data_IF_262371317551
#
_entry.id   IF_262371317551
#
_cell.length_a   1.000
_cell.length_b   1.000
_cell.length_c   1.000
_cell.angle_alpha   90.00
_cell.angle_beta   90.00
_cell.angle_gamma   90.00
#
_symmetry.space_group_name_H-M   'P 1'
#
loop_
_entity.id
_entity.type
_entity.pdbx_description
1 polymer ?
#
# COMPACT_ATOMS: atom_id res chain seq x y z
N UNK A 1 -6.66 15.40 -25.45
CA UNK A 1 -7.32 15.78 -24.45
C UNK A 1 -6.33 17.60 -24.46
N UNK A 2 -7.04 17.91 -23.41
CA UNK A 2 -6.16 19.81 -23.18
C UNK A 2 -4.90 19.40 -22.50
N UNK A 3 -4.25 19.90 -23.09
CA UNK A 3 -2.54 19.36 -22.31
C UNK A 3 -2.30 20.97 -21.14
N UNK A 4 -2.29 20.31 -19.98
CA UNK A 4 -2.07 21.14 -19.06
C UNK A 4 -0.74 21.31 -18.38
N UNK A 5 -0.46 22.59 -17.57
CA UNK A 5 0.65 22.76 -16.88
C UNK A 5 0.92 22.17 -15.87
N UNK A 6 1.72 21.88 -14.11
CA UNK A 6 1.37 21.63 -13.87
C UNK A 6 0.49 22.36 -12.46
N UNK A 7 0.79 24.02 -12.51
CA UNK A 7 0.05 24.88 -11.44
C UNK A 7 -1.43 24.70 -12.17
N UNK A 8 -1.69 24.54 -13.21
CA UNK A 8 -3.32 24.56 -13.62
C UNK A 8 -4.05 23.50 -13.29
N UNK A 9 -3.01 22.40 -13.26
CA UNK A 9 -3.64 21.02 -12.88
C UNK A 9 -4.01 21.21 -11.60
N UNK A 10 -3.10 21.63 -10.81
CA UNK A 10 -3.22 21.11 -9.11
C UNK A 10 -4.08 22.85 -9.20
N UNK A 11 -3.96 23.75 -9.45
CA UNK A 11 -5.39 24.31 -9.16
C UNK A 11 -6.46 24.27 -9.53
N UNK A 12 -7.14 23.08 -10.42
CA UNK A 12 -8.19 22.32 -10.51
C UNK A 12 -8.82 21.42 -9.68
N UNK A 13 -7.67 20.89 -8.85
CA UNK A 13 -7.50 19.55 -8.56
C UNK A 13 -7.86 20.30 -7.06
N UNK A 14 -7.41 21.38 -6.85
CA UNK A 14 -7.61 22.02 -4.96
C UNK A 14 -8.97 22.64 -5.58
N UNK A 15 -9.89 22.95 -6.28
CA UNK A 15 -11.01 23.53 -6.56
C UNK A 15 -10.57 25.13 -6.49
N UNK A 16 -9.60 25.81 -6.54
CA UNK A 16 -8.95 27.40 -7.01
C UNK A 16 -9.38 27.75 -8.31
N UNK A 17 -9.73 26.75 -9.29
CA UNK A 17 -10.07 26.80 -10.53
C UNK A 17 -11.59 26.00 -10.91
N UNK A 18 -12.71 26.55 -11.54
CA UNK A 18 -13.32 25.50 -11.75
C UNK A 18 -13.06 24.67 -12.90
N UNK A 19 -13.96 23.37 -13.07
CA UNK A 19 -13.51 22.65 -13.62
C UNK A 19 -13.52 22.62 -15.08
N UNK A 20 -13.10 22.31 -15.93
CA UNK A 20 -13.22 22.56 -17.85
C UNK A 20 -14.21 22.65 -17.65
N UNK A 21 -15.25 21.70 -17.94
CA UNK A 21 -16.53 21.34 -18.38
C UNK A 21 -17.25 20.48 -17.15
N UNK A 22 -18.15 20.88 -17.50
CA UNK A 22 -19.12 19.47 -16.99
C UNK A 22 -19.00 18.10 -17.31
N UNK A 23 -18.85 17.87 -18.73
CA UNK A 23 -18.63 16.84 -19.31
C UNK A 23 -16.80 15.95 -19.51
N UNK A 24 -16.07 17.40 -19.02
CA UNK A 24 -14.92 16.95 -18.44
C UNK A 24 -14.23 17.13 -17.73
N UNK A 25 -14.18 16.21 -16.50
CA UNK A 25 -13.89 16.64 -15.03
C UNK A 25 -12.30 16.25 -14.80
N UNK A 26 -11.39 16.94 -14.41
CA UNK A 26 -10.35 16.48 -14.14
C UNK A 26 -10.12 15.89 -12.09
N UNK A 27 -9.66 14.60 -12.24
CA UNK A 27 -10.02 13.88 -10.84
C UNK A 27 -8.61 12.93 -10.96
N UNK A 28 -7.54 13.09 -12.21
CA UNK A 28 -6.93 12.22 -11.92
C UNK A 28 -5.48 13.01 -12.91
N UNK A 29 -4.25 12.44 -12.70
CA UNK A 29 -3.00 13.15 -13.38
C UNK A 29 -3.78 13.11 -14.83
N UNK A 30 -3.42 13.91 -15.62
CA UNK A 30 -4.26 14.23 -16.99
C UNK A 30 -3.10 13.57 -18.18
N UNK A 31 -1.79 12.78 -17.49
CA UNK A 31 -1.21 12.57 -18.13
C UNK A 31 0.35 11.54 -17.14
N UNK A 32 1.46 11.19 -17.81
CA UNK A 32 2.20 10.74 -17.02
C UNK A 32 3.47 11.60 -16.42
N UNK A 33 3.81 12.89 -17.59
CA UNK A 33 4.67 13.88 -17.41
C UNK A 33 4.37 14.79 -16.12
N UNK A 34 2.74 14.98 -16.01
CA UNK A 34 2.27 15.72 -14.78
C UNK A 34 2.35 14.84 -13.28
N UNK A 35 1.65 13.68 -13.97
CA UNK A 35 2.43 12.20 -12.54
C UNK A 35 3.48 12.84 -11.93
N UNK A 36 4.79 12.75 -12.80
CA UNK A 36 6.12 12.43 -12.30
C UNK A 36 6.74 13.66 -11.96
N UNK A 37 6.29 15.15 -12.60
CA UNK A 37 6.45 15.96 -11.98
C UNK A 37 5.81 16.44 -10.44
N UNK A 38 4.37 15.75 -10.39
CA UNK A 38 3.90 16.40 -9.22
C UNK A 38 4.29 15.44 -8.07
N UNK A 39 4.64 13.95 -8.47
CA UNK A 39 5.26 13.30 -7.16
C UNK A 39 6.61 13.50 -7.14
N UNK A 40 7.66 13.87 -7.99
CA UNK A 40 9.11 14.35 -7.67
C UNK A 40 9.10 15.59 -6.62
N UNK A 41 8.17 16.18 -6.66
CA UNK A 41 7.76 17.54 -5.51
C UNK A 41 7.15 16.72 -3.97
N UNK A 42 6.42 15.77 -4.33
CA UNK A 42 5.11 15.31 -3.40
C UNK A 42 5.28 15.85 -1.96
N UNK A 43 6.80 15.54 -1.54
CA UNK A 43 7.29 16.17 0.03
C UNK A 43 7.25 17.13 0.37
N UNK A 44 7.57 18.22 -0.55
CA UNK A 44 7.42 19.87 -0.61
C UNK A 44 5.86 20.02 -0.83
N UNK A 45 5.02 19.50 -0.95
CA UNK A 45 3.65 19.90 -0.91
C UNK A 45 3.17 20.20 0.26
N UNK A 46 2.43 21.14 0.35
CA UNK A 46 1.74 21.20 1.89
C UNK A 46 0.88 20.17 2.13
N UNK A 47 0.54 19.70 3.49
CA UNK A 47 -0.12 18.57 3.32
C UNK A 47 -1.71 19.11 3.07
N UNK A 48 -2.12 19.88 3.41
CA UNK A 48 -3.97 20.34 3.14
C UNK A 48 -3.90 20.10 1.42
N UNK A 49 -3.11 20.68 0.37
CA UNK A 49 -2.99 20.78 -0.53
C UNK A 49 -2.83 18.97 -0.78
N UNK A 50 -1.76 18.12 -0.51
CA UNK A 50 -2.42 16.70 -0.58
C UNK A 50 -3.47 16.03 -0.34
N UNK A 51 -4.18 16.49 0.96
CA UNK A 51 -5.94 16.33 1.03
C UNK A 51 -6.32 16.75 0.37
N UNK A 52 -6.37 17.36 -0.53
CA UNK A 52 -7.80 18.58 -1.62
C UNK A 52 -6.96 17.72 -2.13
N UNK A 53 -6.42 17.10 -2.61
CA UNK A 53 -6.02 16.81 -4.06
C UNK A 53 -6.42 14.83 -3.93
N UNK A 54 -6.16 14.49 -3.38
CA UNK A 54 -6.38 12.83 -2.81
C UNK A 54 -8.36 13.19 -2.45
N UNK A 55 -8.78 14.28 -2.15
CA UNK A 55 -10.26 13.78 -2.00
C UNK A 55 -10.68 14.45 -3.33
N UNK A 56 -10.23 15.49 -4.29
CA UNK A 56 -10.89 15.33 -5.44
C UNK A 56 -11.07 14.23 -6.18
N UNK A 57 -9.54 13.24 -6.59
CA UNK A 57 -9.25 12.13 -7.16
C UNK A 57 -10.54 11.04 -6.91
N UNK A 58 -10.34 10.93 -5.36
CA UNK A 58 -11.61 9.80 -4.33
C UNK A 58 -12.41 10.20 -4.71
N UNK A 59 -13.04 11.46 -4.40
CA UNK A 59 -14.70 11.82 -4.72
C UNK A 59 -15.67 11.47 -3.61
N UNK A 60 -16.41 12.42 -3.55
CA UNK A 60 -17.60 12.15 -2.61
C UNK A 60 -18.69 11.02 -3.27
N UNK A 61 -19.68 10.95 -2.23
CA UNK A 61 -20.57 9.96 -2.94
C UNK A 61 -21.47 10.60 -3.96
N UNK A 62 -22.08 9.64 -4.88
CA UNK A 62 -23.27 10.48 -6.35
C UNK A 62 -24.16 9.71 -6.45
N UNK A 63 -25.24 10.36 -6.90
CA UNK A 63 -26.11 10.08 -7.59
C UNK A 63 -26.12 9.77 -8.78
N UNK A 64 -27.12 8.83 -9.61
CA UNK A 64 -26.63 8.24 -11.25
C UNK A 64 -25.76 9.40 -12.12
N UNK A 65 -25.02 8.98 -12.70
CA UNK A 65 -24.47 10.13 -13.83
C UNK A 65 -25.08 9.56 -15.24
N UNK A 66 -24.73 9.68 -16.29
CA UNK A 66 -25.42 9.51 -17.61
C UNK A 66 -24.77 7.82 -18.18
N UNK A 67 -23.79 7.68 -17.62
CA UNK A 67 -23.37 5.68 -18.12
C UNK A 67 -24.09 5.28 -17.38
N UNK A 68 -24.39 5.19 -15.88
CA UNK A 68 -25.64 4.78 -14.89
C UNK A 68 -27.28 4.69 -15.82
N UNK A 69 -27.30 5.82 -15.99
CA UNK A 69 -28.46 5.78 -17.38
C UNK A 69 -28.25 4.99 -18.39
N UNK A 70 -27.20 4.94 -19.18
CA UNK A 70 -27.34 4.02 -19.88
C UNK A 70 -27.65 2.66 -19.83
N UNK A 71 -26.49 2.65 -18.70
CA UNK A 71 -27.04 0.66 -18.28
C UNK A 71 -28.17 0.43 -17.85
N UNK A 72 -29.03 0.96 -16.58
CA UNK A 72 -30.66 0.86 -16.60
C UNK A 72 -31.01 0.79 -17.98
N UNK A 73 -30.91 0.82 -19.04
CA UNK A 73 -31.45 0.52 -20.22
C UNK A 73 -31.21 -0.80 -20.97
N UNK A 74 -29.80 -0.85 -20.80
CA UNK A 74 -29.14 -2.63 -21.06
C UNK A 74 -30.17 -3.35 -20.20
N UNK A 75 -30.08 -2.88 -18.98
CA UNK A 75 -30.89 -4.12 -17.83
C UNK A 75 -32.17 -4.25 -18.04
N UNK A 76 -32.63 -3.46 -18.41
CA UNK A 76 -34.25 -3.48 -19.02
C UNK A 76 -34.30 -4.36 -20.22
N UNK A 77 -33.46 -3.79 -21.16
CA UNK A 77 -33.58 -4.64 -22.46
C UNK A 77 -32.48 -6.11 -22.31
N UNK A 78 -32.68 -6.83 -21.14
CA UNK A 78 -32.08 -8.12 -21.10
C UNK A 78 -32.88 -8.94 -19.90
N UNK A 79 -34.17 -8.37 -19.92
CA UNK A 79 -35.68 -9.09 -18.92
C UNK A 79 -35.03 -8.89 -17.68
N UNK A 80 -35.96 -9.32 -16.85
CA UNK A 80 -35.82 -9.72 -15.38
C UNK A 80 -35.53 -10.99 -14.76
N UNK A 81 -34.71 -11.94 -16.13
CA UNK A 81 -34.51 -13.49 -15.73
C UNK A 81 -33.83 -14.13 -16.73
N UNK A 82 -33.97 -15.60 -16.77
CA UNK A 82 -33.24 -16.16 -18.18
C UNK A 82 -34.84 -17.58 -17.98
N UNK A 83 -35.36 -17.29 -19.38
CA UNK A 83 -35.87 -18.34 -19.60
C UNK A 83 -35.89 -19.77 -19.80
N UNK A 84 -35.90 -20.53 -19.60
CA UNK A 84 -35.13 -22.47 -19.96
C UNK A 84 -36.28 -22.86 -20.80
N UNK A 85 -35.89 -23.56 -21.28
CA UNK A 85 -36.59 -24.03 -22.57
C UNK A 85 -37.78 -25.37 -22.21
N UNK A 86 -37.41 -25.55 -20.92
CA UNK A 86 -38.68 -26.08 -20.36
C UNK A 86 -40.01 -25.36 -19.46
N UNK A 87 -39.75 -23.64 -20.08
CA UNK A 87 -40.61 -23.08 -19.42
C UNK A 87 -40.72 -22.00 -18.20
N UNK A 88 -39.60 -22.89 -17.45
CA UNK A 88 -39.16 -22.16 -15.97
C UNK A 88 -38.11 -21.01 -16.38
N UNK A 89 -38.32 -20.16 -15.21
CA UNK A 89 -37.51 -19.09 -15.34
C UNK A 89 -36.83 -18.17 -13.89
N UNK A 90 -35.57 -18.15 -14.09
CA UNK A 90 -34.58 -17.85 -13.44
C UNK A 90 -34.93 -16.34 -12.51
N UNK A 91 -35.07 -15.93 -11.74
CA UNK A 91 -34.78 -14.32 -11.45
C UNK A 91 -33.50 -13.91 -11.93
N UNK A 92 -33.21 -12.69 -12.07
CA UNK A 92 -31.94 -12.26 -12.60
C UNK A 92 -31.55 -11.99 -11.05
N UNK A 93 -30.24 -12.23 -10.60
CA UNK A 93 -29.39 -12.03 -9.40
C UNK A 93 -29.20 -10.31 -9.68
N UNK A 94 -29.47 -9.19 -9.21
CA UNK A 94 -28.63 -8.06 -9.17
C UNK A 94 -27.86 -7.57 -7.72
N UNK A 95 -26.78 -6.90 -8.60
CA UNK A 95 -25.38 -6.42 -7.51
C UNK A 95 -25.97 -5.23 -6.86
N UNK A 96 -25.44 -5.09 -5.85
CA UNK A 96 -25.99 -3.62 -4.79
C UNK A 96 -26.01 -2.37 -5.52
N UNK A 97 -24.54 -2.72 -6.10
CA UNK A 97 -24.56 -0.98 -6.92
C UNK A 97 -26.12 -1.14 -8.02
N UNK A 98 -26.49 -2.29 -8.50
CA UNK A 98 -28.30 -2.15 -9.50
C UNK A 98 -29.03 -2.01 -8.77
N UNK A 99 -28.83 -2.65 -7.77
CA UNK A 99 -29.85 -2.60 -6.57
C UNK A 99 -30.26 -1.05 -6.42
N UNK A 100 -29.24 -0.26 -5.84
CA UNK A 100 -29.30 1.22 -5.73
C UNK A 100 -29.25 2.03 -6.96
N UNK A 101 -28.94 1.54 -7.74
CA UNK A 101 -29.38 2.42 -9.20
C UNK A 101 -30.69 2.50 -9.55
N UNK A 102 -31.31 1.24 -9.48
CA UNK A 102 -32.61 0.90 -9.71
C UNK A 102 -33.43 1.64 -8.72
N UNK A 103 -33.05 1.47 -7.34
CA UNK A 103 -34.49 2.10 -6.74
C UNK A 103 -34.33 3.68 -6.69
N UNK A 104 -32.92 4.48 -6.81
CA UNK A 104 -32.01 5.56 -7.12
C UNK A 104 -33.60 6.62 -8.14
N UNK A 105 -33.69 5.81 -9.48
CA UNK A 105 -33.83 6.01 -10.50
C UNK A 105 -35.14 5.74 -10.38
N UNK A 106 -36.31 4.87 -9.52
CA UNK A 106 -37.42 5.07 -9.01
C UNK A 106 -38.21 5.78 -8.00
N UNK A 107 -37.01 6.72 -7.71
CA UNK A 107 -37.26 7.69 -6.64
C UNK A 107 -37.31 6.93 -5.56
N UNK A 108 -37.22 5.70 -5.39
CA UNK A 108 -37.21 5.18 -4.14
C UNK A 108 -35.81 4.57 -3.55
N UNK A 109 -34.56 5.26 -3.77
CA UNK A 109 -33.19 5.55 -3.49
C UNK A 109 -32.98 6.03 -1.64
N UNK A 110 -33.13 5.79 -0.62
CA UNK A 110 -32.57 6.14 0.24
C UNK A 110 -31.09 6.37 0.82
N UNK A 111 -30.20 5.60 -0.29
CA UNK A 111 -28.95 5.74 -0.21
C UNK A 111 -28.34 6.42 -1.42
N UNK A 112 -27.26 6.99 -1.66
CA UNK A 112 -26.41 7.25 -2.91
C UNK A 112 -25.98 6.21 -4.28
N UNK A 113 -25.90 6.39 -5.19
CA UNK A 113 -25.74 5.32 -6.48
C UNK A 113 -24.48 4.45 -5.81
N UNK A 114 -23.59 5.85 -5.78
CA UNK A 114 -22.03 5.42 -5.42
C UNK A 114 -21.56 5.86 -3.60
N UNK A 115 -21.45 5.36 -3.00
CA UNK A 115 -20.71 5.27 -1.76
C UNK A 115 -19.63 6.24 -1.68
N UNK A 116 -19.54 7.28 -0.99
CA UNK A 116 -18.30 8.33 -1.02
C UNK A 116 -17.16 7.51 -0.17
N UNK A 117 -16.02 8.22 -0.57
CA UNK A 117 -14.48 6.84 0.23
C UNK A 117 -13.84 8.43 0.49
N UNK A 118 -14.13 9.40 1.03
CA UNK A 118 -13.31 10.45 1.14
C UNK A 118 -13.13 10.02 2.44
N UNK A 119 -14.00 9.22 3.58
CA UNK A 119 -13.48 8.95 5.02
C UNK A 119 -11.98 8.34 5.04
N UNK A 120 -11.46 7.39 4.01
CA UNK A 120 -9.96 6.93 3.97
C UNK A 120 -9.19 8.20 4.08
N UNK A 121 -9.54 9.80 3.97
CA UNK A 121 -8.47 10.33 4.24
C UNK A 121 -8.43 10.44 6.12
N UNK A 122 -9.11 9.98 6.65
CA UNK A 122 -8.92 9.85 8.14
C UNK A 122 -7.92 9.01 8.96
N UNK A 123 -7.83 8.02 7.65
CA UNK A 123 -6.88 6.72 7.85
C UNK A 123 -5.29 7.87 7.92
N UNK A 124 -5.41 8.43 6.49
CA UNK A 124 -4.00 9.12 6.92
C UNK A 124 -3.65 10.20 7.97
N UNK A 125 -1.88 10.34 8.39
CA UNK A 125 -1.51 9.89 7.52
C UNK A 125 -0.81 8.46 8.24
N UNK A 126 -1.43 7.95 9.45
CA UNK A 126 -1.11 6.62 10.34
C UNK A 126 -1.63 5.22 10.14
N UNK A 127 -2.62 4.61 9.01
CA UNK A 127 -2.63 3.88 8.11
C UNK A 127 -3.11 3.81 6.83
N UNK A 128 -1.67 4.49 5.92
CA UNK A 128 -1.78 4.46 4.35
C UNK A 128 -1.94 3.01 3.71
N UNK A 129 -1.25 2.21 3.92
CA UNK A 129 -2.13 0.98 3.54
C UNK A 129 -3.27 0.35 3.78
N UNK A 130 -3.82 0.25 4.89
CA UNK A 130 -5.30 0.27 4.91
C UNK A 130 -6.12 1.50 3.97
N UNK A 131 -5.86 2.66 3.63
CA UNK A 131 -6.06 3.71 3.09
C UNK A 131 -6.16 3.37 1.30
N UNK A 132 -5.05 2.66 1.01
CA UNK A 132 -5.01 1.77 -0.35
C UNK A 132 -5.95 0.91 -0.65
N UNK A 133 -6.10 -0.30 0.86
CA UNK A 133 -6.48 -1.17 0.56
C UNK A 133 -7.99 -1.02 0.49
N UNK A 134 -8.60 -0.48 1.42
CA UNK A 134 -10.31 0.65 1.18
C UNK A 134 -10.72 0.92 -0.15
N UNK A 135 -9.69 2.01 -0.70
CA UNK A 135 -9.70 1.90 -2.44
C UNK A 135 -9.35 0.95 -3.48
N UNK A 136 -8.70 0.04 -3.23
CA UNK A 136 -8.41 -1.25 -4.25
C UNK A 136 -9.85 -2.28 -3.44
N UNK A 137 -10.26 -2.52 -2.81
CA UNK A 137 -11.01 -3.04 -2.83
C UNK A 137 -12.76 -2.55 -3.18
N UNK A 138 -12.88 -1.15 -3.47
CA UNK A 138 -13.70 -0.77 -3.89
C UNK A 138 -13.56 -0.51 -5.47
N UNK A 139 -12.23 -0.67 -5.86
CA UNK A 139 -12.18 -0.49 -7.47
C UNK A 139 -12.16 -1.92 -8.13
N UNK A 140 -11.72 -3.29 -6.89
CA UNK A 140 -11.97 -4.56 -7.13
C UNK A 140 -13.69 -4.65 -7.40
N UNK A 141 -14.39 -4.49 -6.42
CA UNK A 141 -15.79 -4.82 -6.57
C UNK A 141 -16.70 -3.72 -7.74
N UNK A 142 -16.04 -2.77 -8.02
CA UNK A 142 -16.86 -1.57 -9.46
C UNK A 142 -16.30 -1.54 -10.56
N UNK A 143 -14.80 -2.10 -10.79
CA UNK A 143 -13.87 -2.09 -11.81
C UNK A 143 -15.42 -2.10 -12.97
N UNK A 144 -15.82 -2.90 -13.42
CA UNK A 144 -16.64 -3.74 -14.54
C UNK A 144 -17.90 -1.98 -14.78
N UNK A 145 -17.91 -1.67 -13.87
CA UNK A 145 -19.16 -0.77 -13.99
C UNK A 145 -18.73 1.15 -13.65
N UNK A 146 -17.74 1.02 -13.05
CA UNK A 146 -17.07 2.51 -12.87
C UNK A 146 -16.28 2.93 -13.90
N UNK A 147 -16.75 4.65 -14.41
CA UNK A 147 -16.24 4.94 -15.54
C UNK A 147 -14.66 4.53 -15.58
N UNK A 148 -14.38 4.89 -16.82
CA UNK A 148 -12.86 4.53 -16.65
C UNK A 148 -11.57 5.65 -15.97
N UNK A 149 -12.92 7.25 -16.20
CA UNK A 149 -11.55 8.08 -15.43
C UNK A 149 -11.67 7.83 -13.97
N UNK A 150 -12.99 7.37 -13.50
CA UNK A 150 -12.57 7.22 -12.19
C UNK A 150 -12.03 6.22 -11.52
N UNK A 151 -11.93 4.98 -12.49
CA UNK A 151 -10.98 3.73 -11.88
C UNK A 151 -9.30 4.65 -12.14
N UNK A 152 -8.95 5.34 -12.99
CA UNK A 152 -7.64 6.22 -13.31
C UNK A 152 -7.56 6.97 -11.45
N UNK A 153 -8.62 8.07 -11.41
CA UNK A 153 -8.86 8.95 -10.38
C UNK A 153 -8.51 7.84 -8.71
N UNK A 154 -8.84 6.92 -8.74
CA UNK A 154 -8.82 6.30 -7.43
C UNK A 154 -7.38 5.62 -7.99
N UNK A 155 -6.97 5.00 -8.70
CA UNK A 155 -5.58 4.44 -9.49
C UNK A 155 -4.67 5.54 -8.90
N UNK A 156 -4.36 6.79 -9.29
CA UNK A 156 -4.01 8.18 -9.07
C UNK A 156 -3.93 8.06 -7.70
N UNK A 157 -5.30 8.35 -6.66
CA UNK A 157 -4.97 8.60 -5.50
C UNK A 157 -4.05 7.49 -4.62
N UNK A 158 -4.31 6.16 -5.09
CA UNK A 158 -3.20 5.28 -4.21
C UNK A 158 -2.28 5.57 -4.39
N UNK A 159 -1.62 5.47 -5.89
CA UNK A 159 -0.38 6.20 -6.17
C UNK A 159 0.00 7.20 -5.39
N UNK A 160 -0.84 8.55 -5.36
CA UNK A 160 -0.21 9.61 -4.69
C UNK A 160 -0.15 9.35 -2.61
N UNK A 161 -1.16 8.29 -2.66
CA UNK A 161 -0.82 7.98 -0.79
C UNK A 161 0.24 6.90 -0.72
N UNK A 162 0.66 6.27 -1.33
CA UNK A 162 1.97 5.33 -1.70
C UNK A 162 3.04 6.51 -1.74
N UNK A 163 3.32 7.59 -2.63
CA UNK A 163 4.68 8.52 -2.82
C UNK A 163 4.56 9.14 -1.85
N UNK A 164 3.20 9.73 -1.18
CA UNK A 164 3.28 10.86 0.19
C UNK A 164 3.81 9.92 1.46
N UNK A 165 3.12 8.64 1.69
CA UNK A 165 2.93 8.21 3.44
C UNK A 165 3.84 7.09 2.79
N UNK A 166 4.24 6.68 2.45
CA UNK A 166 5.16 5.12 2.28
C UNK A 166 6.42 4.99 1.70
N UNK A 167 6.63 5.80 0.45
CA UNK A 167 7.65 5.76 -0.08
C UNK A 167 8.95 7.47 1.14
N UNK A 168 7.68 8.02 0.58
CA UNK A 168 8.71 9.69 1.15
C UNK A 168 9.93 10.07 0.31
N UNK A 169 10.33 11.49 0.53
CA UNK A 169 11.62 11.88 0.00
C UNK A 169 12.49 11.26 0.30
N UNK A 170 14.17 11.40 0.14
CA UNK A 170 15.07 10.37 0.25
C UNK A 170 15.33 11.55 1.58
N UNK A 171 15.23 12.77 1.59
CA UNK A 171 15.96 13.46 3.01
C UNK A 171 14.93 12.48 4.31
N UNK A 172 13.83 12.86 4.15
CA UNK A 172 12.80 12.15 5.33
C UNK A 172 13.35 10.42 5.72
N UNK A 173 13.64 10.01 4.15
CA UNK A 173 14.26 8.32 4.60
C UNK A 173 15.90 8.17 5.57
N UNK A 174 16.61 9.72 4.79
CA UNK A 174 17.64 9.17 5.42
C UNK A 174 18.02 9.30 6.68
N UNK A 175 17.22 10.70 7.24
CA UNK A 175 16.76 10.85 8.73
C UNK A 175 16.38 9.50 9.87
N UNK A 176 15.28 8.53 8.94
CA UNK A 176 15.14 7.43 9.94
C UNK A 176 15.73 6.32 9.84
N UNK A 177 16.71 6.70 8.59
CA UNK A 177 17.82 5.44 8.37
C UNK A 177 18.85 5.66 9.66
N UNK A 178 19.22 7.05 9.52
CA UNK A 178 20.22 7.38 10.50
C UNK A 178 19.46 6.99 11.81
N UNK A 179 18.36 7.30 11.84
CA UNK A 179 17.37 6.59 13.85
C UNK A 179 17.92 5.57 13.59
N UNK A 180 18.04 5.00 12.70
CA UNK A 180 17.98 3.44 12.66
C UNK A 180 19.41 2.64 13.35
N UNK A 181 20.10 3.50 12.79
CA UNK A 181 21.83 3.40 12.81
C UNK A 181 22.09 3.75 14.43
N UNK A 182 21.21 4.53 15.38
CA UNK A 182 21.34 4.87 16.48
C UNK A 182 20.95 4.29 17.42
N UNK A 183 19.98 3.12 16.99
CA UNK A 183 19.19 2.10 17.75
C UNK A 183 20.26 0.88 18.26
N UNK A 184 20.39 0.23 19.27
CA UNK A 184 20.96 -0.62 19.82
C UNK A 184 20.73 -1.63 18.83
N UNK A 185 21.41 -2.90 18.98
CA UNK A 185 21.05 -4.06 18.06
C UNK A 185 19.28 -4.81 18.41
N UNK A 186 19.38 -4.98 19.54
CA UNK A 186 18.42 -5.70 20.05
C UNK A 186 16.88 -4.81 19.87
N UNK A 187 17.46 -3.56 19.80
CA UNK A 187 16.10 -2.52 19.89
C UNK A 187 15.60 -2.59 18.07
N UNK A 188 16.71 -2.73 17.09
CA UNK A 188 16.37 -2.75 15.99
C UNK A 188 15.79 -4.67 15.45
N UNK A 189 16.04 -5.68 16.19
CA UNK A 189 15.25 -7.00 16.70
C UNK A 189 14.16 -6.79 16.84
N UNK A 190 13.98 -5.80 17.70
CA UNK A 190 12.46 -5.95 18.65
C UNK A 190 11.58 -5.05 17.62
N UNK A 191 11.76 -3.79 16.93
CA UNK A 191 11.39 -3.00 16.23
C UNK A 191 10.95 -3.72 15.21
N UNK A 192 11.56 -4.86 14.55
CA UNK A 192 11.81 -6.01 13.46
C UNK A 192 10.40 -7.11 13.80
N UNK A 193 10.76 -7.50 14.84
CA UNK A 193 9.57 -8.01 15.33
C UNK A 193 7.93 -7.13 15.65
N UNK A 194 8.48 -6.12 16.08
CA UNK A 194 7.14 -5.20 16.12
C UNK A 194 6.29 -5.16 14.23
N UNK A 195 7.24 -5.20 13.55
CA UNK A 195 6.83 -4.89 12.25
C UNK A 195 5.61 -6.03 11.44
N UNK A 196 7.02 -7.00 12.31
CA UNK A 196 6.22 -8.13 11.84
C UNK A 196 5.03 -8.80 12.70
N UNK A 197 4.76 -8.84 13.55
CA UNK A 197 3.71 -8.78 14.35
C UNK A 197 2.41 -7.76 14.28
N UNK A 198 2.45 -6.42 13.27
CA UNK A 198 1.53 -5.47 12.61
C UNK A 198 1.22 -6.49 11.26
N UNK A 199 1.79 -7.63 10.68
CA UNK A 199 1.88 -8.09 9.19
C UNK A 199 0.88 -9.27 9.71
N UNK A 200 0.16 -9.45 11.11
CA UNK A 200 -0.17 -10.62 11.05
C UNK A 200 0.44 -11.60 12.08
N UNK A 201 1.75 -11.75 11.89
CA UNK A 201 2.54 -13.03 11.97
C UNK A 201 2.65 -13.26 13.83
N UNK A 202 2.17 -13.98 14.29
CA UNK A 202 3.52 -14.58 15.85
C UNK A 202 4.29 -14.34 16.22
N UNK A 203 5.18 -13.52 16.62
CA UNK A 203 6.68 -13.60 16.73
C UNK A 203 7.10 -14.09 17.75
N UNK A 204 8.17 -14.72 18.16
CA UNK A 204 9.17 -14.73 18.80
C UNK A 204 10.46 -14.40 18.64
N UNK A 205 10.99 -13.88 19.53
CA UNK A 205 12.60 -13.55 19.74
C UNK A 205 13.39 -14.18 20.14
N UNK A 206 14.58 -14.74 19.65
CA UNK A 206 15.50 -15.25 20.43
C UNK A 206 16.43 -14.90 21.38
N UNK A 207 16.76 -15.73 22.05
CA UNK A 207 17.86 -15.31 23.16
C UNK A 207 19.03 -14.63 22.92
N UNK A 208 19.98 -13.75 22.77
CA UNK A 208 20.71 -13.54 22.62
C UNK A 208 22.04 -14.40 22.46
N UNK A 209 21.94 -15.26 23.78
CA UNK A 209 22.98 -16.67 23.79
C UNK A 209 22.92 -17.45 22.98
N UNK A 210 22.02 -17.70 22.38
CA UNK A 210 21.29 -19.08 21.34
C UNK A 210 22.19 -18.52 19.82
N UNK A 211 23.38 -19.25 19.47
CA UNK A 211 23.78 -18.99 18.49
C UNK A 211 23.16 -19.53 17.02
N UNK A 212 21.45 -19.57 17.06
CA UNK A 212 20.52 -20.14 16.20
C UNK A 212 20.87 -19.62 14.46
N UNK A 213 21.36 -18.52 14.67
CA UNK A 213 22.12 -17.69 13.52
C UNK A 213 20.57 -17.01 12.52
N UNK A 214 19.88 -16.72 13.25
CA UNK A 214 18.30 -16.09 13.14
C UNK A 214 18.23 -15.00 15.17
N UNK A 215 17.62 -13.56 14.61
CA UNK A 215 17.11 -12.94 15.57
C UNK A 215 15.93 -13.22 16.33
N UNK A 216 14.42 -13.26 15.53
CA UNK A 216 13.27 -13.64 15.37
C UNK A 216 12.71 -14.91 14.52
N UNK A 217 11.80 -15.70 14.83
CA UNK A 217 10.98 -16.42 14.19
C UNK A 217 9.54 -15.60 14.07
N UNK A 218 8.90 -15.49 13.03
CA UNK A 218 7.68 -15.06 12.55
C UNK A 218 7.25 -16.13 11.95
N UNK A 219 5.72 -16.48 12.34
CA UNK A 219 4.99 -17.35 11.89
C UNK A 219 3.37 -17.35 12.18
N UNK A 220 2.72 -17.70 10.47
CA UNK A 220 1.56 -17.42 10.34
C UNK A 220 1.13 -19.03 9.82
N UNK A 221 -0.02 -18.71 9.42
CA UNK A 221 -0.80 -19.91 9.00
C UNK A 221 -0.44 -20.62 7.26
N UNK A 222 0.56 -19.62 6.58
CA UNK A 222 1.14 -20.13 5.43
C UNK A 222 2.34 -20.01 5.56
N UNK A 223 3.02 -19.42 6.55
CA UNK A 223 4.87 -19.33 6.49
C UNK A 223 5.20 -19.63 7.72
N UNK A 224 6.82 -19.56 8.02
CA UNK A 224 7.60 -19.74 9.20
C UNK A 224 8.66 -18.74 8.68
N UNK A 225 8.96 -17.73 8.89
CA UNK A 225 10.07 -16.75 8.73
C UNK A 225 11.17 -16.59 9.80
N UNK A 226 12.42 -16.35 9.54
CA UNK A 226 13.39 -16.50 10.27
C UNK A 226 14.02 -15.14 9.89
N UNK A 227 14.16 -14.60 11.19
CA UNK A 227 14.61 -12.69 10.55
C UNK A 227 15.92 -12.87 11.25
N UNK A 228 17.05 -12.27 10.42
CA UNK A 228 18.21 -11.82 11.01
C UNK A 228 18.09 -10.13 10.78
N UNK A 229 18.96 -9.39 11.72
CA UNK A 229 18.88 -8.03 11.96
C UNK A 229 20.50 -8.14 12.21
N UNK A 230 21.73 -6.96 10.88
CA UNK A 230 22.43 -6.50 11.60
C UNK A 230 22.36 -4.93 11.67
N UNK A 231 22.58 -4.03 12.39
CA UNK A 231 23.00 -2.79 12.34
C UNK A 231 24.52 -2.02 12.38
N UNK A 232 25.41 -3.07 11.46
CA UNK A 232 27.03 -2.78 10.96
C UNK A 232 26.78 -1.12 10.49
N UNK A 233 28.21 -0.82 11.11
CA UNK A 233 28.32 0.46 9.52
C UNK A 233 28.54 0.15 8.32
N UNK A 234 29.67 -1.25 8.45
CA UNK A 234 29.75 -1.67 7.09
C UNK A 234 29.00 -2.52 6.32
N UNK A 235 29.18 -2.38 5.45
CA UNK A 235 28.15 -3.35 4.52
C UNK A 235 28.20 -4.88 4.94
N UNK A 236 26.77 -5.56 4.92
CA UNK A 236 26.60 -6.90 5.07
C UNK A 236 27.35 -7.89 3.64
N UNK A 237 28.10 -8.61 3.47
CA UNK A 237 28.93 -9.44 2.60
C UNK A 237 27.69 -10.73 2.14
N UNK A 238 28.56 -11.07 1.22
CA UNK A 238 28.20 -12.24 0.48
C UNK A 238 28.63 -14.05 1.25
N UNK A 239 29.55 -13.89 2.00
CA UNK A 239 29.64 -14.71 3.44
C UNK A 239 28.68 -14.59 4.15
N UNK A 240 28.25 -13.49 4.67
CA UNK A 240 27.35 -13.49 5.49
C UNK A 240 26.03 -13.97 5.30
N UNK A 241 25.33 -13.34 4.17
CA UNK A 241 24.11 -13.62 3.66
C UNK A 241 24.53 -15.35 3.57
N UNK A 242 25.29 -16.22 2.84
CA UNK A 242 25.48 -17.53 2.41
C UNK A 242 25.16 -18.56 3.49
N UNK A 243 26.11 -17.83 5.09
CA UNK A 243 25.96 -18.37 6.29
C UNK A 243 24.11 -18.13 6.93
N UNK A 244 23.09 -17.31 7.12
CA UNK A 244 21.86 -17.26 6.89
C UNK A 244 20.97 -17.50 6.40
N UNK A 245 21.53 -17.62 4.84
CA UNK A 245 21.01 -19.23 4.15
C UNK A 245 20.83 -20.20 4.22
N UNK A 246 22.44 -21.08 4.76
CA UNK A 246 22.46 -22.15 5.24
C UNK A 246 21.32 -22.69 6.50
N UNK A 247 21.23 -21.63 7.52
CA UNK A 247 20.45 -21.64 8.58
C UNK A 247 19.00 -22.07 8.17
N UNK A 248 18.47 -20.80 6.89
CA UNK A 248 17.20 -20.84 6.82
C UNK A 248 16.97 -21.95 5.71
N UNK A 249 17.80 -23.17 5.28
CA UNK A 249 17.78 -24.07 4.29
C UNK A 249 17.57 -24.73 5.03
N UNK A 250 18.21 -25.05 6.08
CA UNK A 250 18.35 -26.42 7.15
C UNK A 250 17.20 -26.83 8.26
N UNK A 251 16.86 -25.53 8.02
CA UNK A 251 15.81 -25.10 9.38
C UNK A 251 14.33 -25.74 8.99
N UNK A 252 13.47 -25.34 9.95
CA UNK A 252 12.04 -25.12 9.64
C UNK A 252 11.39 -24.11 8.68
N UNK A 253 11.70 -22.77 8.59
CA UNK A 253 11.64 -21.84 8.15
C UNK A 253 11.29 -21.79 6.40
N UNK A 254 10.27 -21.24 5.69
CA UNK A 254 9.91 -21.65 4.77
C UNK A 254 10.50 -20.33 3.61
N UNK A 255 10.80 -19.55 3.99
CA UNK A 255 11.73 -17.91 3.90
C UNK A 255 12.55 -17.50 4.76
N UNK A 256 13.73 -16.74 4.92
CA UNK A 256 14.56 -16.02 5.28
C UNK A 256 14.85 -14.32 5.35
N UNK A 257 14.59 -13.60 6.08
CA UNK A 257 14.76 -12.33 5.76
C UNK A 257 16.21 -11.79 6.97
N UNK A 258 16.89 -11.16 5.89
CA UNK A 258 18.35 -10.34 6.59
C UNK A 258 17.95 -9.15 6.43
N UNK A 259 17.62 -8.38 7.10
CA UNK A 259 17.69 -7.05 7.40
C UNK A 259 19.01 -6.02 7.79
N UNK A 260 19.52 -5.66 7.22
CA UNK A 260 21.03 -4.59 7.12
C UNK A 260 20.84 -3.00 7.12
N UNK A 261 21.01 -2.46 8.18
CA UNK A 261 20.71 -0.99 8.23
C UNK A 261 21.32 -0.09 7.51
N UNK A 262 22.80 -0.96 7.07
CA UNK A 262 23.84 -0.17 6.23
C UNK A 262 23.67 -0.75 5.01
N UNK A 263 23.27 -1.74 4.51
CA UNK A 263 22.61 -2.52 3.72
C UNK A 263 23.70 -3.69 2.86
N UNK A 264 24.14 -3.72 1.83
CA UNK A 264 24.52 -5.03 1.30
C UNK A 264 25.90 -4.42 0.40
N UNK A 265 26.49 -5.49 0.59
CA UNK A 265 28.05 -5.39 -0.82
C UNK A 265 27.85 -4.90 -2.11
N UNK A 266 27.75 -3.93 -2.77
CA UNK A 266 27.70 -4.21 -4.38
C UNK A 266 29.51 -3.67 -4.99
N UNK A 267 30.19 -4.86 -4.77
CA UNK A 267 31.25 -4.51 -5.00
C UNK A 267 32.04 -5.56 -4.42
N UNK A 268 32.77 -6.52 -5.47
CA UNK A 268 33.41 -7.52 -5.29
C UNK A 268 33.38 -8.63 -6.62
N UNK A 269 33.70 -10.28 -6.35
CA UNK A 269 33.59 -11.11 -7.45
C UNK A 269 31.75 -11.45 -7.45
N UNK A 270 31.46 -11.28 -6.20
CA UNK A 270 29.83 -11.72 -6.06
C UNK A 270 29.71 -10.97 -5.12
N UNK A 271 28.58 -10.01 -5.49
CA UNK A 271 27.24 -9.50 -4.28
C UNK A 271 26.60 -10.08 -4.14
N UNK A 272 26.26 -9.43 -2.87
CA UNK A 272 25.09 -10.27 -2.00
C UNK A 272 23.90 -10.34 -2.63
N UNK A 273 23.45 -9.49 -3.50
CA UNK A 273 22.26 -9.03 -4.54
C UNK A 273 22.05 -10.07 -5.66
N UNK A 274 23.53 -10.27 -6.28
CA UNK A 274 23.61 -11.12 -7.28
C UNK A 274 23.69 -12.38 -7.19
N UNK A 275 24.08 -13.13 -5.38
CA UNK A 275 24.05 -14.21 -5.21
C UNK A 275 22.76 -14.90 -4.76
N UNK A 276 21.65 -13.64 -4.22
CA UNK A 276 20.43 -14.28 -3.96
C UNK A 276 19.43 -14.09 -5.36
N UNK A 277 20.05 -13.61 -6.47
CA UNK A 277 19.14 -13.05 -7.83
C UNK A 277 18.86 -14.81 -8.24
N UNK A 278 19.13 -15.21 -8.44
CA UNK A 278 18.62 -17.30 -8.49
C UNK A 278 16.93 -17.29 -8.54
N UNK A 279 16.18 -18.05 -9.18
CA UNK A 279 14.94 -18.17 -8.16
C UNK A 279 15.05 -18.58 -7.25
N UNK A 280 15.51 -19.93 -7.21
CA UNK A 280 15.29 -20.78 -5.93
C UNK A 280 15.73 -20.05 -4.61
N UNK A 281 17.03 -19.20 -4.63
CA UNK A 281 17.14 -18.27 -3.69
C UNK A 281 16.11 -17.03 -3.69
N UNK A 282 16.03 -16.43 -4.48
CA UNK A 282 15.02 -15.20 -4.71
C UNK A 282 13.80 -15.49 -3.74
N UNK A 283 13.17 -16.38 -3.91
CA UNK A 283 11.78 -17.07 -3.80
C UNK A 283 11.74 -17.27 -1.88
N UNK A 284 13.34 -17.25 -1.08
CA UNK A 284 13.30 -17.89 -0.14
C UNK A 284 14.08 -16.92 0.99
N UNK A 285 14.91 -16.56 0.42
CA UNK A 285 16.15 -15.23 0.88
C UNK A 285 15.75 -14.21 0.43
N UNK A 286 15.24 -13.28 1.49
CA UNK A 286 15.16 -11.38 1.00
C UNK A 286 16.28 -10.63 1.94
N UNK A 287 16.77 -9.56 1.15
CA UNK A 287 17.59 -8.61 1.54
C UNK A 287 16.71 -7.75 1.70
N UNK A 288 16.77 -6.96 2.82
CA UNK A 288 16.09 -5.85 3.01
C UNK A 288 17.26 -4.53 3.57
N UNK A 289 17.88 -3.96 3.02
CA UNK A 289 18.38 -2.14 3.33
C UNK A 289 18.04 -2.15 4.56
N UNK A 290 18.29 -0.95 5.28
CA UNK A 290 18.22 0.19 5.99
C UNK A 290 16.60 0.92 5.42
N UNK A 291 17.10 1.32 4.19
CA UNK A 291 15.39 2.11 3.36
C UNK A 291 14.64 1.19 3.13
N UNK A 292 14.68 -0.21 2.86
CA UNK A 292 13.51 -1.39 2.77
C UNK A 292 13.15 -1.59 3.68
N UNK A 293 13.56 -1.65 4.83
CA UNK A 293 13.18 -1.69 6.04
C UNK A 293 12.16 -0.25 6.49
N UNK A 294 12.97 0.54 6.68
CA UNK A 294 12.35 2.21 6.27
C UNK A 294 10.74 2.03 5.91
N UNK A 295 10.74 1.84 4.50
CA UNK A 295 9.31 1.42 3.73
C UNK A 295 8.70 0.30 4.13
N UNK A 296 8.73 -0.55 4.95
CA UNK A 296 8.01 -1.64 5.91
C UNK A 296 7.68 -1.08 6.49
N UNK A 297 8.35 -0.07 7.27
CA UNK A 297 8.11 0.06 8.76
C UNK A 297 7.02 1.58 8.18
N UNK A 298 7.00 1.93 7.58
CA UNK A 298 6.01 2.83 7.11
C UNK A 298 4.70 2.67 6.81
N UNK A 299 4.74 1.38 5.62
CA UNK A 299 3.89 0.64 4.77
C UNK A 299 3.11 0.37 6.84
N UNK A 300 3.77 -0.04 7.05
CA UNK A 300 2.90 -1.22 8.71
C UNK A 300 2.53 -0.66 9.54
N UNK A 301 3.30 0.28 9.89
CA UNK A 301 3.02 0.71 11.17
C UNK A 301 3.03 2.53 11.47
N UNK A 302 2.68 3.18 9.76
CA UNK A 302 2.60 4.29 10.04
C UNK A 302 3.78 5.20 9.72
N UNK A 303 3.47 6.33 8.75
CA UNK A 303 4.85 6.86 8.54
C UNK A 303 5.88 7.67 9.47
N UNK A 304 4.88 7.59 10.98
CA UNK A 304 5.44 8.33 12.22
C UNK A 304 5.61 7.68 13.15
N UNK A 305 6.07 6.26 12.53
CA UNK A 305 6.56 5.61 13.49
C UNK A 305 8.02 5.74 14.21
N UNK A 306 8.58 6.41 13.46
CA UNK A 306 10.09 6.92 14.60
C UNK A 306 9.56 7.92 15.34
N UNK A 307 8.73 8.45 15.71
CA UNK A 307 8.26 9.62 16.60
C UNK A 307 7.89 9.05 17.81
N UNK A 308 7.52 7.56 17.43
CA UNK A 308 6.49 6.53 18.54
C UNK A 308 7.59 5.63 18.70
N UNK A 309 8.87 5.24 18.40
CA UNK A 309 9.67 4.20 18.31
C UNK A 309 10.14 3.70 19.87
N UNK A 310 10.90 4.70 21.10
CA UNK A 310 10.87 4.03 22.35
C UNK A 310 9.48 3.47 22.57
N UNK A 311 8.32 3.94 22.28
CA UNK A 311 7.12 3.24 22.58
C UNK A 311 6.66 2.06 22.24
N UNK A 312 7.31 1.50 20.58
CA UNK A 312 7.14 0.63 19.86
C UNK A 312 8.39 -0.55 20.41
N UNK A 313 9.21 -0.39 21.28
CA UNK A 313 10.63 -1.37 21.50
C UNK A 313 9.53 -1.60 22.49
N UNK A 314 9.82 -0.73 23.53
CA UNK A 314 9.21 -1.37 25.25
C UNK A 314 7.75 -2.23 25.47
N UNK A 315 6.92 -1.77 24.44
CA UNK A 315 5.46 -2.38 24.07
C UNK A 315 6.33 -3.85 23.84
N UNK A 316 7.03 -4.04 22.68
CA UNK A 316 7.28 -5.76 22.39
C UNK A 316 8.37 -6.17 23.53
N UNK A 317 9.11 -5.70 23.76
CA UNK A 317 9.98 -5.63 25.48
C UNK A 317 9.17 -6.38 26.77
N UNK A 318 7.96 -6.31 26.24
CA UNK A 318 6.68 -6.48 27.67
C UNK A 318 6.31 -8.40 27.56
N UNK A 319 6.08 -8.24 26.27
CA UNK A 319 5.73 -9.90 25.21
C UNK A 319 6.72 -10.55 24.82
N UNK A 320 8.03 -10.03 25.11
CA UNK A 320 9.01 -11.34 24.62
C UNK A 320 9.78 -11.83 26.44
N UNK A 321 9.58 -11.15 27.41
CA UNK A 321 9.95 -11.58 28.81
C UNK A 321 8.63 -12.21 29.57
#
# INVERSE_FOLDING_TARGET
MPIYLLDEWRAIMRHEVAQPSPDYVVIAFPDDRIRDEYLLKVSDWPEMEIRRVLANMIGESRGANLIDKLRIQTLKAMGPGTLHPDGSSEPREFSDYERRLILALAGKGSEPVWPGLTWVLDLLPHFPRDAINALSAFLLAHAQTLPDLRIDGLSDAMTLIRYRYIIESSVARNEKVALLHSLDPRDIELLASALYSEMGYEVHITDQQKDGGFDAVAKNEQEIVYIECKNWVAKVDVATVRSFAGVVFSGEATRGVLISVSGFTDKGPMTAIEWVDDPMRRSRIKLWSGEDFVQMLNEHLGVMWHSRVDRIIANQRRFSS
#
